data_IF_431702139557
#
_entry.id   IF_431702139557
#
_cell.length_a   1.000
_cell.length_b   1.000
_cell.length_c   1.000
_cell.angle_alpha   90.00
_cell.angle_beta   90.00
_cell.angle_gamma   90.00
#
_symmetry.space_group_name_H-M   'P 1'
#
loop_
_entity.id
_entity.type
_entity.pdbx_description
1 polymer ?
#
# COMPACT_ATOMS: atom_id res chain seq x y z
N UNK A 1 9.87 11.74 16.31
CA UNK A 1 8.94 12.23 16.14
C UNK A 1 7.56 11.63 15.65
N UNK A 2 6.81 11.39 16.11
CA UNK A 2 5.50 10.65 15.68
C UNK A 2 4.32 11.96 15.09
N UNK A 3 4.21 11.48 14.13
CA UNK A 3 3.33 12.48 13.18
C UNK A 3 2.11 12.77 13.88
N UNK A 4 1.48 13.64 14.00
CA UNK A 4 0.38 13.97 14.78
C UNK A 4 -0.88 13.30 14.01
N UNK A 5 -0.73 13.53 12.87
CA UNK A 5 -1.84 12.64 12.29
C UNK A 5 -1.58 11.56 11.83
N UNK A 6 -1.24 10.38 12.77
CA UNK A 6 -0.56 9.09 12.88
C UNK A 6 -2.23 8.26 12.68
N UNK A 7 -3.43 8.95 13.55
CA UNK A 7 -4.75 8.16 13.65
C UNK A 7 -5.36 8.29 12.37
N UNK A 8 -5.07 9.60 11.68
CA UNK A 8 -5.58 9.67 9.83
C UNK A 8 -5.33 8.71 8.96
N UNK A 9 -3.62 8.37 9.08
CA UNK A 9 -2.67 7.60 8.00
C UNK A 9 -3.13 6.40 8.45
N UNK A 10 -3.50 5.73 9.79
CA UNK A 10 -3.97 4.46 10.02
C UNK A 10 -5.25 4.08 9.88
N UNK A 11 -5.79 5.12 9.33
CA UNK A 11 -7.62 5.23 9.29
C UNK A 11 -7.49 4.75 7.51
N UNK A 12 -7.10 6.06 6.73
CA UNK A 12 -6.34 5.84 5.10
C UNK A 12 -6.03 4.36 5.05
N UNK A 13 -4.90 3.42 5.96
CA UNK A 13 -4.44 2.30 5.08
C UNK A 13 -5.65 1.14 5.91
N UNK A 14 -6.77 1.45 7.24
CA UNK A 14 -7.97 0.52 6.56
C UNK A 14 -8.36 0.48 5.53
N UNK A 15 -8.96 1.79 5.26
CA UNK A 15 -9.91 1.85 4.01
C UNK A 15 -9.20 1.45 2.62
N UNK A 16 -8.00 1.70 2.85
CA UNK A 16 -7.33 0.75 1.48
C UNK A 16 -7.60 -0.79 1.70
N UNK A 17 -7.26 -1.18 2.47
CA UNK A 17 -7.04 -2.91 2.63
C UNK A 17 -8.47 -3.35 2.83
N UNK A 18 -10.03 -2.49 3.03
CA UNK A 18 -11.30 -3.23 3.27
C UNK A 18 -11.89 -2.74 1.51
N UNK A 19 -11.42 -1.93 0.99
CA UNK A 19 -11.74 -1.32 -0.87
C UNK A 19 -10.72 -2.38 -1.56
N UNK A 20 -9.52 -2.82 -0.92
CA UNK A 20 -8.85 -4.18 -1.96
C UNK A 20 -9.97 -5.62 -1.49
N UNK A 21 -9.93 -5.76 -0.44
CA UNK A 21 -10.76 -6.84 -0.33
C UNK A 21 -12.54 -6.79 -0.54
N UNK A 22 -13.01 -5.95 -0.59
CA UNK A 22 -14.02 -5.71 -0.93
C UNK A 22 -14.46 -5.90 -2.82
N UNK A 23 -13.20 -5.02 -3.37
CA UNK A 23 -13.25 -5.48 -4.49
C UNK A 23 -12.72 -6.62 -5.34
N UNK A 24 -12.33 -7.69 -4.38
CA UNK A 24 -11.62 -9.12 -5.05
C UNK A 24 -10.32 -9.00 -5.31
N UNK A 25 -9.59 -7.86 -5.26
CA UNK A 25 -8.21 -7.04 -6.22
C UNK A 25 -7.21 -7.98 -5.86
N UNK A 26 -7.19 -9.02 -4.59
CA UNK A 26 -6.01 -9.57 -3.86
C UNK A 26 -6.49 -10.92 -3.45
N UNK A 27 -6.04 -12.02 -3.34
CA UNK A 27 -6.18 -13.04 -3.11
C UNK A 27 -4.94 -13.50 -1.65
N UNK A 28 -4.93 -13.37 -0.40
CA UNK A 28 -3.79 -14.07 0.03
C UNK A 28 -3.74 -15.57 0.27
N UNK A 29 -2.14 -15.90 -0.27
CA UNK A 29 -1.56 -17.15 -0.60
C UNK A 29 -0.45 -17.35 0.25
N UNK A 30 -0.13 -18.63 0.92
CA UNK A 30 1.07 -19.18 0.81
C UNK A 30 1.79 -19.14 -0.12
N UNK A 31 3.25 -18.67 0.25
CA UNK A 31 4.60 -18.44 -0.77
C UNK A 31 5.08 -19.99 -1.14
N UNK A 32 4.84 -20.24 -2.38
CA UNK A 32 5.47 -21.33 -2.85
C UNK A 32 7.09 -21.71 -2.57
N UNK A 33 7.47 -22.92 -2.52
CA UNK A 33 8.91 -23.42 -2.40
C UNK A 33 9.36 -22.62 -3.01
N UNK A 34 10.80 -22.02 -2.53
CA UNK A 34 11.90 -21.45 -2.98
C UNK A 34 11.44 -19.95 -3.78
N UNK A 35 10.02 -19.67 -3.83
CA UNK A 35 9.55 -17.99 -4.09
C UNK A 35 10.11 -17.14 -3.43
N UNK A 36 10.71 -16.01 -3.40
CA UNK A 36 11.08 -15.01 -2.52
C UNK A 36 9.52 -14.05 -2.88
N UNK A 37 8.69 -13.60 -1.72
CA UNK A 37 7.79 -12.69 -2.13
C UNK A 37 8.61 -11.39 -2.10
N UNK A 38 8.12 -10.22 -3.17
CA UNK A 38 8.25 -9.00 -3.04
C UNK A 38 7.73 -7.97 -2.09
N UNK A 39 8.67 -7.27 -1.71
CA UNK A 39 8.79 -6.90 -0.42
C UNK A 39 7.34 -5.65 -1.29
N UNK A 40 6.72 -4.86 0.19
CA UNK A 40 5.81 -3.81 -0.19
C UNK A 40 5.44 -2.63 0.59
N UNK A 41 5.64 -1.56 0.24
CA UNK A 41 5.58 -0.09 1.74
C UNK A 41 4.39 0.51 1.06
N UNK A 42 3.57 1.46 2.28
CA UNK A 42 2.65 2.10 2.34
C UNK A 42 3.43 3.32 1.51
N UNK A 43 2.79 4.06 0.90
CA UNK A 43 3.04 5.87 0.47
C UNK A 43 1.47 6.24 0.60
N UNK A 44 2.03 7.28 1.05
CA UNK A 44 1.42 7.92 1.51
C UNK A 44 1.69 9.65 1.51
N UNK A 45 0.13 10.30 0.87
CA UNK A 45 0.04 11.33 0.64
C UNK A 45 -1.03 12.30 0.95
N UNK A 46 -0.73 13.11 1.41
CA UNK A 46 -2.33 14.12 1.46
C UNK A 46 -2.69 15.03 0.37
N UNK A 47 -3.65 14.78 0.02
CA UNK A 47 -4.20 15.84 -0.50
C UNK A 47 -4.83 16.89 -0.22
N UNK A 48 -4.15 18.16 -0.78
CA UNK A 48 -4.50 19.60 -0.32
C UNK A 48 -5.69 20.28 -1.07
N UNK A 49 -6.13 21.10 -0.40
CA UNK A 49 -7.14 21.83 -1.76
C UNK A 49 -5.88 23.18 -2.21
N UNK A 50 -6.76 23.95 -3.19
CA UNK A 50 -6.04 25.40 -3.80
C UNK A 50 -5.80 26.44 -2.51
N UNK A 51 -6.16 26.39 -1.34
CA UNK A 51 -5.55 27.27 -0.06
C UNK A 51 -4.61 26.39 0.74
N UNK A 52 -4.25 24.86 0.09
CA UNK A 52 -3.15 24.42 1.10
C UNK A 52 -3.74 23.89 2.46
N UNK A 53 -5.11 23.95 2.49
CA UNK A 53 -6.09 22.86 3.60
C UNK A 53 -5.88 21.14 2.69
N UNK A 54 -5.84 20.43 4.62
CA UNK A 54 -5.76 19.17 4.26
C UNK A 54 -7.41 18.70 3.72
N UNK A 55 -7.79 17.81 2.56
CA UNK A 55 -9.26 17.70 2.29
C UNK A 55 -9.15 16.05 2.52
N UNK A 56 -8.11 15.44 2.33
CA UNK A 56 -7.74 13.98 2.56
C UNK A 56 -6.59 13.46 2.91
N UNK A 57 -6.14 12.14 3.76
CA UNK A 57 -5.02 11.28 4.54
C UNK A 57 -5.21 10.06 2.61
N UNK A 58 -4.79 10.18 1.86
CA UNK A 58 -4.14 8.95 1.33
C UNK A 58 -3.30 7.59 1.13
N UNK A 59 -3.76 6.80 1.55
CA UNK A 59 -2.29 5.66 1.96
C UNK A 59 -2.64 4.42 0.52
N UNK A 60 -1.12 4.28 -0.22
CA UNK A 60 -1.49 3.18 -0.99
C UNK A 60 -0.31 1.97 -0.74
N UNK A 61 -0.72 1.20 -0.78
CA UNK A 61 0.34 -0.16 -0.87
C UNK A 61 0.62 -0.49 -2.26
N UNK A 62 2.03 -0.55 -2.25
CA UNK A 62 2.98 -0.54 -3.04
C UNK A 62 4.19 -1.43 -3.04
N UNK A 63 3.82 -2.78 -4.28
CA UNK A 63 5.28 -3.37 -4.46
C UNK A 63 6.34 -2.75 -4.56
N UNK A 64 7.54 -3.39 -4.03
CA UNK A 64 8.87 -3.01 -4.34
C UNK A 64 9.38 -3.80 -5.22
N UNK A 65 8.97 -3.10 -6.90
CA UNK A 65 9.66 -4.30 -7.52
C UNK A 65 10.93 -4.28 -8.10
N UNK A 66 11.66 -3.38 -7.76
CA UNK A 66 13.24 -3.87 -8.06
C UNK A 66 14.26 -5.06 -7.77
N UNK A 67 13.48 -5.49 -7.00
CA UNK A 67 13.75 -7.37 -6.47
C UNK A 67 13.40 -8.19 -7.36
N UNK A 68 12.73 -8.22 -7.97
CA UNK A 68 11.94 -8.97 -9.05
C UNK A 68 13.29 -9.83 -10.43
N UNK A 69 12.75 -10.26 -10.97
CA UNK A 69 13.66 -11.01 -12.10
C UNK A 69 12.85 -11.43 -13.00
N UNK A 70 12.71 -10.91 -13.91
CA UNK A 70 12.65 -11.20 -15.64
C UNK A 70 12.34 -13.05 -15.69
N UNK A 71 11.87 -13.61 -15.74
CA UNK A 71 12.02 -15.56 -15.85
C UNK A 71 12.42 -16.22 -14.30
N UNK A 72 12.39 -15.39 -13.44
CA UNK A 72 12.80 -16.13 -12.05
C UNK A 72 11.56 -15.91 -11.21
N UNK A 73 10.68 -14.30 -10.99
CA UNK A 73 10.36 -14.20 -9.85
C UNK A 73 8.84 -13.46 -10.38
N UNK A 74 8.86 -13.58 -12.07
CA UNK A 74 7.83 -13.64 -12.86
C UNK A 74 8.15 -13.67 -14.10
N UNK A 75 7.11 -13.67 -15.06
CA UNK A 75 6.97 -14.30 -16.71
C UNK A 75 7.33 -13.37 -17.43
#
# INVERSE_FOLDING_TARGET
MLDINWDKWLEAMKSKMDLMGSNQVWTLVDPSKGVRPAGCKWVYKRKLEADGEVIAFKARLVAQGYTQRLGVDFE
#
